data_IF_908703618740
#
_entry.id   IF_908703618740
#
_cell.length_a   1.000
_cell.length_b   1.000
_cell.length_c   1.000
_cell.angle_alpha   90.00
_cell.angle_beta   90.00
_cell.angle_gamma   90.00
#
_symmetry.space_group_name_H-M   'P 1'
#
loop_
_entity.id
_entity.type
_entity.pdbx_description
1 polymer ?
#
# COMPACT_ATOMS: atom_id res chain seq x y z
N UNK A 1 9.00 1.66 11.92
CA UNK A 1 8.31 1.90 10.73
C UNK A 1 7.99 3.48 10.93
N UNK A 2 7.68 4.39 10.03
CA UNK A 2 8.06 5.66 9.83
C UNK A 2 6.57 5.85 8.61
N UNK A 3 5.52 6.83 8.94
CA UNK A 3 4.79 7.03 8.25
C UNK A 3 4.88 8.00 6.91
N UNK A 4 4.37 7.93 6.19
CA UNK A 4 4.83 8.70 5.06
C UNK A 4 3.38 9.71 4.50
N UNK A 5 2.43 9.18 4.45
CA UNK A 5 1.31 9.37 3.23
C UNK A 5 0.40 8.43 3.67
N UNK A 6 -1.27 9.32 3.49
CA UNK A 6 -2.36 8.69 3.27
C UNK A 6 -3.08 9.00 2.13
N UNK A 7 -4.00 8.12 1.73
CA UNK A 7 -5.04 8.76 0.79
C UNK A 7 -6.08 7.36 0.76
N UNK A 8 -7.26 8.66 0.97
CA UNK A 8 -8.58 7.42 1.09
C UNK A 8 -9.37 7.62 -0.41
N UNK A 9 -9.59 6.41 -0.81
CA UNK A 9 -10.25 6.03 -2.03
C UNK A 9 -11.91 5.38 -1.57
N UNK A 10 -12.38 6.68 -2.04
CA UNK A 10 -14.08 6.31 -1.88
C UNK A 10 -14.26 6.13 -3.01
N UNK A 11 -15.17 4.27 -2.67
CA UNK A 11 -15.12 3.93 -4.42
C UNK A 11 -16.66 4.61 -4.94
N UNK A 12 -17.19 5.14 -5.54
CA UNK A 12 -18.71 5.35 -5.88
C UNK A 12 -19.63 3.76 -6.28
N UNK A 13 -20.40 3.75 -5.69
CA UNK A 13 -21.19 2.52 -5.31
C UNK A 13 -21.33 1.82 -4.37
N UNK A 14 -21.12 0.65 -4.16
CA UNK A 14 -21.48 -1.17 -3.32
C UNK A 14 -20.18 -1.04 -2.75
N UNK A 15 -19.06 -0.98 -3.67
CA UNK A 15 -17.83 -0.78 -3.08
C UNK A 15 -16.65 -0.43 -1.55
N UNK A 16 -16.59 -1.37 -0.73
CA UNK A 16 -16.01 -1.15 0.54
C UNK A 16 -14.72 0.67 0.16
N UNK A 17 -14.68 1.65 1.39
CA UNK A 17 -14.34 2.45 1.25
C UNK A 17 -12.90 1.69 1.73
N UNK A 18 -11.94 2.37 0.79
CA UNK A 18 -10.30 1.72 0.79
C UNK A 18 -9.44 3.06 1.15
N UNK A 19 -8.79 3.02 2.37
CA UNK A 19 -8.04 3.63 3.08
C UNK A 19 -6.13 3.20 2.24
N UNK A 20 -5.56 3.52 1.78
CA UNK A 20 -4.47 3.57 1.46
C UNK A 20 -3.29 4.29 2.30
N UNK A 21 -2.09 3.86 3.04
CA UNK A 21 -0.96 4.75 3.51
C UNK A 21 0.20 3.55 3.17
N UNK A 22 1.24 4.82 2.73
CA UNK A 22 2.14 4.78 2.18
C UNK A 22 3.36 4.49 3.78
N UNK A 23 4.43 3.48 3.97
CA UNK A 23 4.98 3.34 5.19
C UNK A 23 6.59 3.24 4.58
N UNK A 24 7.34 3.77 5.51
CA UNK A 24 9.15 3.41 5.20
C UNK A 24 8.83 2.18 6.70
N UNK A 25 10.38 1.46 6.25
CA UNK A 25 10.82 0.63 7.68
C UNK A 25 12.18 0.47 7.20
N UNK A 26 12.98 0.59 7.79
CA UNK A 26 14.52 -0.26 8.07
C UNK A 26 14.32 -1.60 8.26
N UNK A 27 15.08 -2.52 7.61
CA UNK A 27 15.05 -3.89 7.62
C UNK A 27 16.58 -4.16 7.28
N UNK A 28 16.89 -5.03 7.71
CA UNK A 28 18.28 -5.61 7.76
C UNK A 28 17.85 -6.90 6.69
N UNK A 29 18.90 -6.58 5.38
CA UNK A 29 18.21 -7.37 4.11
C UNK A 29 19.73 -7.80 3.71
N UNK A 30 20.48 -9.30 4.20
CA UNK A 30 21.09 -9.76 3.20
C UNK A 30 22.85 -8.76 3.75
N UNK A 31 22.51 -8.65 5.51
CA UNK A 31 23.35 -7.81 6.48
C UNK A 31 23.72 -6.49 5.86
N UNK A 32 22.80 -5.82 5.35
CA UNK A 32 22.56 -4.07 5.20
C UNK A 32 21.15 -4.05 5.16
N UNK A 33 21.69 -2.85 6.23
CA UNK A 33 20.09 -2.17 6.67
C UNK A 33 19.66 -1.21 5.23
N UNK A 34 18.32 -1.55 4.85
CA UNK A 34 17.29 -1.12 3.63
C UNK A 34 16.19 -0.33 4.00
N UNK A 35 16.10 0.64 3.37
CA UNK A 35 14.94 1.15 3.97
C UNK A 35 13.52 0.21 2.35
N UNK A 36 12.68 -0.20 3.18
CA UNK A 36 11.82 -0.46 2.81
C UNK A 36 10.20 -0.21 2.85
N UNK A 37 9.83 0.05 1.91
CA UNK A 37 8.39 1.43 1.62
C UNK A 37 7.52 -0.19 1.82
N UNK A 38 6.22 0.39 2.15
CA UNK A 38 4.84 -0.62 2.56
C UNK A 38 3.90 -0.10 2.11
N UNK A 39 3.08 -0.54 1.37
CA UNK A 39 1.30 0.15 1.71
C UNK A 39 0.45 -0.89 2.06
N UNK A 40 -0.20 -0.13 3.19
CA UNK A 40 -0.81 -0.65 3.89
C UNK A 40 -2.37 -0.41 3.52
N UNK A 41 -3.44 -1.09 2.90
CA UNK A 41 -4.70 -1.02 2.77
C UNK A 41 -5.22 -1.70 3.69
N UNK A 42 -6.69 -0.88 4.02
CA UNK A 42 -7.57 -0.78 5.30
C UNK A 42 -9.06 -0.84 4.13
N UNK A 43 -9.45 -1.86 3.99
CA UNK A 43 -10.52 -1.97 3.68
C UNK A 43 -12.15 -1.95 4.93
N UNK A 44 -12.44 -1.19 4.81
CA UNK A 44 -13.50 -0.85 6.06
C UNK A 44 -14.89 -1.24 4.83
N UNK A 45 -15.40 -2.37 5.76
CA UNK A 45 -16.68 -3.17 5.56
C UNK A 45 -17.78 -2.38 5.64
N UNK A 46 -18.61 -1.94 4.95
CA UNK A 46 -20.13 -1.52 5.04
C UNK A 46 -20.69 -1.88 5.83
N UNK A 47 -20.98 -3.02 6.39
CA UNK A 47 -21.49 -3.52 7.89
C UNK A 47 -21.04 -3.16 8.78
N UNK A 48 -19.69 -2.59 8.83
CA UNK A 48 -18.93 -2.64 10.19
C UNK A 48 -18.19 -3.53 10.82
N UNK A 49 -18.54 -4.56 10.35
CA UNK A 49 -18.02 -6.26 11.13
C UNK A 49 -16.72 -6.14 10.48
N UNK A 50 -16.11 -6.45 9.98
CA UNK A 50 -14.73 -6.49 9.59
C UNK A 50 -13.98 -5.44 9.09
N UNK A 51 -12.88 -5.10 9.26
CA UNK A 51 -11.70 -4.38 8.73
C UNK A 51 -11.01 -5.33 8.12
N UNK A 52 -10.60 -5.48 6.94
CA UNK A 52 -9.82 -6.03 6.30
C UNK A 52 -8.41 -5.37 6.35
N UNK A 53 -7.46 -5.72 6.37
CA UNK A 53 -6.25 -5.36 6.51
C UNK A 53 -5.13 -5.97 6.24
N UNK A 54 -4.31 -5.23 4.96
CA UNK A 54 -3.90 -5.57 4.09
C UNK A 54 -1.86 -4.77 3.89
N UNK A 55 -0.72 -5.91 4.27
CA UNK A 55 0.33 -5.29 4.37
C UNK A 55 1.10 -5.36 2.94
N UNK A 56 1.63 -4.51 2.12
CA UNK A 56 2.61 -4.90 0.76
C UNK A 56 4.04 -3.98 0.99
N UNK A 57 4.68 -4.89 0.63
CA UNK A 57 6.31 -3.96 0.40
C UNK A 57 6.55 -4.00 -1.18
N UNK A 58 6.55 -2.60 -1.57
CA UNK A 58 6.38 -2.60 -2.79
C UNK A 58 7.66 -1.87 -3.70
N UNK A 59 8.71 -1.04 -2.81
CA UNK A 59 10.01 -1.09 -3.03
C UNK A 59 10.95 -0.43 -2.02
N UNK A 60 11.78 -0.61 -2.22
CA UNK A 60 13.52 0.05 -1.18
C UNK A 60 13.58 1.40 -1.71
N UNK A 61 13.38 1.82 -3.12
CA UNK A 61 13.15 3.13 -3.38
C UNK A 61 12.03 4.16 -3.39
N UNK A 62 12.27 5.20 -2.68
CA UNK A 62 11.37 6.42 -2.44
C UNK A 62 10.38 6.73 -3.42
N UNK A 63 10.77 6.92 -4.78
CA UNK A 63 10.56 7.25 -6.19
C UNK A 63 9.40 6.60 -6.57
N UNK A 64 9.87 5.50 -6.33
CA UNK A 64 9.31 3.93 -7.16
C UNK A 64 7.64 3.81 -6.33
N UNK A 65 8.32 3.85 -4.69
CA UNK A 65 7.03 3.23 -4.30
C UNK A 65 5.98 4.91 -4.14
N UNK A 66 6.56 6.03 -4.40
CA UNK A 66 5.78 7.31 -4.81
C UNK A 66 4.90 7.07 -5.81
N UNK A 67 5.11 6.69 -6.76
CA UNK A 67 4.81 6.44 -7.89
C UNK A 67 3.82 5.53 -7.96
N UNK A 68 4.23 3.97 -7.76
CA UNK A 68 2.93 2.82 -6.96
C UNK A 68 2.12 3.39 -5.93
N UNK A 69 1.84 3.95 -5.30
CA UNK A 69 1.39 4.21 -4.15
C UNK A 69 0.43 5.77 -5.10
N UNK A 70 0.79 6.52 -6.18
CA UNK A 70 -0.14 7.44 -7.01
C UNK A 70 -0.93 6.75 -7.70
N UNK A 71 -0.54 5.66 -8.18
CA UNK A 71 -1.20 4.86 -9.40
C UNK A 71 -2.25 4.19 -8.73
N UNK A 72 -2.12 3.13 -8.07
CA UNK A 72 -3.04 3.00 -6.92
C UNK A 72 -4.39 3.59 -6.45
N UNK A 73 -3.99 4.96 -5.63
CA UNK A 73 -4.79 5.50 -5.32
C UNK A 73 -5.91 6.18 -6.27
N UNK A 74 -5.39 6.92 -7.53
CA UNK A 74 -5.57 6.92 -9.41
C UNK A 74 -6.45 5.74 -9.60
N UNK A 75 -6.06 4.79 -9.10
CA UNK A 75 -7.10 3.58 -9.92
C UNK A 75 -6.44 3.11 -10.81
N UNK A 76 -5.44 3.66 -11.53
CA UNK A 76 -4.83 2.78 -12.42
C UNK A 76 -4.31 1.14 -12.47
N UNK A 77 -3.65 0.56 -11.09
CA UNK A 77 -3.62 -0.29 -10.60
C UNK A 77 -4.24 -0.73 -9.55
N UNK A 78 -4.74 -1.99 -8.98
CA UNK A 78 -4.96 -2.56 -7.96
C UNK A 78 -3.71 -2.91 -6.95
N UNK A 79 -3.48 -2.97 -5.54
CA UNK A 79 -2.35 -3.65 -4.98
C UNK A 79 -2.52 -4.74 -5.15
N UNK A 80 -2.91 -5.86 -5.59
CA UNK A 80 -2.85 -7.36 -5.58
C UNK A 80 -1.95 -7.28 -7.31
N UNK A 81 -2.16 -6.59 -7.80
CA UNK A 81 -1.63 -6.49 -9.16
C UNK A 81 -0.14 -6.07 -9.29
N UNK A 82 0.38 -4.89 -8.70
CA UNK A 82 1.69 -4.20 -7.83
C UNK A 82 2.30 -5.67 -6.83
N UNK A 83 1.66 -6.45 -6.20
CA UNK A 83 2.47 -7.14 -5.29
C UNK A 83 2.74 -8.33 -7.00
N UNK A 84 1.74 -9.09 -7.84
CA UNK A 84 2.29 -10.14 -8.57
C UNK A 84 3.29 -9.24 -9.07
N UNK A 85 3.54 -8.49 -9.43
CA UNK A 85 4.85 -7.85 -10.36
C UNK A 85 6.17 -7.42 -9.67
N UNK A 86 6.29 -7.56 -8.69
CA UNK A 86 7.50 -7.49 -7.97
C UNK A 86 7.66 -9.14 -7.53
N UNK A 87 7.17 -10.11 -7.35
CA UNK A 87 7.67 -11.25 -7.85
C UNK A 87 8.39 -11.90 -8.98
N UNK A 88 8.74 -10.86 -9.79
CA UNK A 88 9.29 -11.08 -10.72
C UNK A 88 10.79 -10.91 -11.06
#
# INVERSE_FOLDING_TARGET
MEFICEAKVISRGDLPEIEYRLLRSERELFGTMTSVYSILCISQSSDGLSDEVFLYDVSSDHDTAAAIFRAITEGEVTPVSVADFLVM
#
